data_IF_604234685307
#
_entry.id   IF_604234685307
#
_cell.length_a   1.000
_cell.length_b   1.000
_cell.length_c   1.000
_cell.angle_alpha   90.00
_cell.angle_beta   90.00
_cell.angle_gamma   90.00
#
_symmetry.space_group_name_H-M   'P 1'
#
loop_
_entity.id
_entity.type
_entity.pdbx_description
1 polymer ?
#
# COMPACT_ATOMS: atom_id res chain seq x y z
N UNK A 1 -9.08 7.44 -9.80
CA UNK A 1 -9.26 6.42 -8.25
C UNK A 1 -10.64 6.99 -7.66
N UNK A 2 -11.11 6.35 -6.97
CA UNK A 2 -12.53 7.40 -6.63
C UNK A 2 -12.46 6.56 -4.80
N UNK A 3 -12.41 7.60 -3.84
CA UNK A 3 -12.14 7.27 -2.42
C UNK A 3 -13.67 6.02 -2.17
N UNK A 4 -13.40 5.52 -1.18
CA UNK A 4 -14.31 4.58 -0.28
C UNK A 4 -14.76 5.19 0.38
N UNK A 5 -15.62 5.49 1.52
CA UNK A 5 -15.91 5.30 3.01
C UNK A 5 -16.45 4.02 3.04
N UNK A 6 -15.66 3.97 4.76
CA UNK A 6 -15.69 2.37 4.97
C UNK A 6 -15.59 2.64 6.72
N UNK A 7 -16.59 2.45 7.18
CA UNK A 7 -17.00 2.30 8.49
C UNK A 7 -15.83 1.72 9.39
N UNK A 8 -15.38 0.92 9.33
CA UNK A 8 -14.59 0.09 9.91
C UNK A 8 -13.13 0.67 9.80
N UNK A 9 -12.32 1.10 8.93
CA UNK A 9 -11.88 1.69 9.44
C UNK A 9 -11.44 3.06 9.66
N UNK A 10 -12.82 3.80 9.63
CA UNK A 10 -12.97 4.89 11.04
C UNK A 10 -12.62 4.57 12.25
N UNK A 11 -13.06 3.65 13.11
CA UNK A 11 -12.91 3.23 14.10
C UNK A 11 -10.75 3.07 14.54
N UNK A 12 -10.63 2.41 13.38
CA UNK A 12 -8.94 2.53 13.15
C UNK A 12 -8.36 3.46 13.23
N UNK A 13 -8.80 4.09 12.30
CA UNK A 13 -8.35 6.02 12.14
C UNK A 13 -8.32 7.08 12.95
N UNK A 14 -9.59 6.96 14.04
CA UNK A 14 -9.58 7.61 15.32
C UNK A 14 -9.00 7.16 15.97
N UNK A 15 -8.39 6.18 16.58
CA UNK A 15 -7.48 5.46 17.67
C UNK A 15 -6.13 5.89 16.93
N UNK A 16 -5.64 5.54 16.00
CA UNK A 16 -4.43 5.51 15.09
C UNK A 16 -4.02 7.67 14.85
N UNK A 17 -5.11 8.53 14.84
CA UNK A 17 -4.94 9.66 15.05
C UNK A 17 -4.30 10.35 16.53
N UNK A 18 -4.19 9.37 17.61
CA UNK A 18 -4.44 9.74 18.86
C UNK A 18 -3.43 9.58 19.76
N UNK A 19 -2.69 8.34 18.84
CA UNK A 19 -1.59 7.59 19.73
C UNK A 19 -0.62 8.17 20.56
N UNK A 20 -0.57 8.73 21.50
CA UNK A 20 0.29 9.50 22.26
C UNK A 20 1.16 8.01 23.32
N UNK A 21 2.31 7.84 22.81
CA UNK A 21 3.20 6.80 24.03
C UNK A 21 4.45 7.86 24.44
N UNK A 22 3.94 8.82 25.09
CA UNK A 22 4.39 9.98 25.82
C UNK A 22 5.54 10.86 25.07
N UNK A 23 6.52 10.13 24.48
CA UNK A 23 8.15 10.70 23.76
C UNK A 23 7.49 10.64 22.36
N UNK A 24 6.81 9.44 21.92
CA UNK A 24 6.94 9.25 20.80
C UNK A 24 5.61 9.30 20.12
N UNK A 25 5.08 9.75 19.24
CA UNK A 25 3.66 9.50 18.43
C UNK A 25 3.63 8.73 17.31
N UNK A 26 2.57 8.12 17.39
CA UNK A 26 1.94 6.69 16.20
C UNK A 26 0.76 7.74 15.46
N UNK A 27 1.15 7.95 14.30
CA UNK A 27 0.24 7.95 13.19
C UNK A 27 -0.08 7.18 12.29
N UNK A 28 -1.22 6.73 12.39
CA UNK A 28 -1.63 5.98 11.23
C UNK A 28 -2.85 6.40 10.60
N UNK A 29 -3.01 6.36 9.21
CA UNK A 29 -4.44 6.45 8.18
C UNK A 29 -4.41 5.47 6.93
N UNK A 30 -5.93 4.64 7.32
CA UNK A 30 -6.22 3.62 6.62
C UNK A 30 -7.24 4.29 5.39
N UNK A 31 -7.05 4.42 4.35
CA UNK A 31 -8.05 5.02 3.37
C UNK A 31 -8.23 3.94 2.04
N UNK A 32 -9.27 3.75 1.65
CA UNK A 32 -9.88 2.61 0.78
C UNK A 32 -9.95 2.98 -0.33
N UNK A 33 -9.58 2.76 -2.11
CA UNK A 33 -10.11 3.22 -2.91
C UNK A 33 -10.16 2.21 -4.22
N UNK A 34 -11.14 2.88 -4.79
CA UNK A 34 -11.88 1.69 -5.97
C UNK A 34 -10.84 2.44 -7.21
N UNK A 35 -10.14 1.34 -7.73
CA UNK A 35 -9.76 1.36 -8.97
C UNK A 35 -10.48 1.12 -10.33
N UNK A 36 -10.82 2.71 -11.18
CA UNK A 36 -11.87 2.69 -12.23
C UNK A 36 -11.02 3.19 -12.96
N UNK A 37 -10.71 2.67 -14.49
CA UNK A 37 -10.13 3.06 -15.88
C UNK A 37 -10.94 3.80 -16.39
N UNK A 38 -10.91 4.84 -16.16
CA UNK A 38 -11.72 6.09 -16.96
C UNK A 38 -11.44 6.97 -16.86
N UNK A 39 -11.08 7.78 -18.28
CA UNK A 39 -10.71 9.36 -18.14
C UNK A 39 -9.45 9.34 -18.52
N UNK A 40 -8.41 10.43 -17.61
CA UNK A 40 -7.22 10.74 -17.19
C UNK A 40 -6.20 9.26 -16.80
N UNK A 41 -7.14 8.69 -16.03
CA UNK A 41 -6.25 7.21 -15.31
C UNK A 41 -6.09 5.88 -16.63
N UNK A 42 -6.75 6.17 -17.20
CA UNK A 42 -7.11 5.15 -18.39
C UNK A 42 -5.36 5.93 -19.43
N UNK A 43 -4.98 7.05 -19.92
CA UNK A 43 -3.81 6.77 -20.36
C UNK A 43 -2.54 7.14 -19.46
N UNK A 44 -2.65 7.40 -18.14
CA UNK A 44 -1.67 7.30 -16.95
C UNK A 44 -1.46 5.73 -17.40
N UNK A 45 -2.30 4.97 -16.62
CA UNK A 45 -2.26 3.47 -16.47
C UNK A 45 -1.49 2.88 -17.48
N UNK A 46 -1.78 3.40 -18.74
CA UNK A 46 -1.20 2.42 -20.18
C UNK A 46 0.47 3.36 -20.12
N UNK A 47 0.75 4.05 -20.04
CA UNK A 47 1.90 4.91 -19.97
C UNK A 47 2.83 4.39 -18.70
N UNK A 48 2.70 4.32 -18.04
CA UNK A 48 2.94 3.04 -16.49
C UNK A 48 3.26 1.61 -17.38
N UNK A 49 2.15 1.20 -17.50
CA UNK A 49 2.51 -0.34 -17.77
C UNK A 49 3.59 0.18 -19.07
N UNK A 50 3.85 0.35 -20.00
CA UNK A 50 4.96 0.67 -21.29
C UNK A 50 6.27 1.29 -20.91
N UNK A 51 6.17 1.71 -19.46
CA UNK A 51 7.59 2.43 -19.00
C UNK A 51 7.83 0.82 -18.32
N UNK A 52 6.77 0.15 -17.71
CA UNK A 52 6.99 -1.20 -16.55
C UNK A 52 7.87 -2.11 -17.34
N UNK A 53 7.01 -2.44 -19.05
CA UNK A 53 8.03 -3.34 -19.90
C UNK A 53 9.05 -2.75 -20.82
N UNK A 54 9.35 -1.24 -21.43
CA UNK A 54 10.41 -1.55 -20.95
C UNK A 54 11.86 -1.20 -20.44
N UNK A 55 11.56 -1.07 -18.94
CA UNK A 55 12.23 -1.27 -17.84
C UNK A 55 12.58 -2.82 -17.84
N UNK A 56 11.55 -4.16 -17.80
CA UNK A 56 11.94 -4.99 -18.02
C UNK A 56 12.80 -5.56 -19.14
N UNK A 57 12.11 -5.22 -20.28
CA UNK A 57 12.81 -5.62 -21.41
C UNK A 57 14.60 -5.18 -21.56
N UNK A 58 14.94 -3.99 -21.06
CA UNK A 58 16.04 -3.48 -20.44
C UNK A 58 16.95 -4.52 -19.82
N UNK A 59 16.71 -4.96 -18.64
CA UNK A 59 17.27 -5.77 -17.86
C UNK A 59 17.49 -7.20 -17.98
N UNK A 60 17.22 -7.56 -18.85
CA UNK A 60 17.88 -9.30 -19.62
C UNK A 60 19.17 -9.47 -19.70
N UNK A 61 20.08 -8.55 -19.96
CA UNK A 61 21.33 -8.30 -20.55
C UNK A 61 22.41 -8.47 -18.89
N UNK A 62 21.87 -8.31 -17.84
CA UNK A 62 22.64 -8.62 -16.60
C UNK A 62 22.59 -9.46 -15.73
N UNK A 63 23.12 -10.46 -15.91
CA UNK A 63 22.91 -11.95 -14.59
C UNK A 63 23.65 -11.25 -13.18
N UNK A 64 21.99 -10.27 -12.71
CA UNK A 64 21.89 -10.52 -11.59
C UNK A 64 20.55 -10.74 -10.69
N UNK A 65 20.28 -11.44 -9.89
CA UNK A 65 19.32 -11.32 -9.34
C UNK A 65 18.56 -9.66 -8.77
N UNK A 66 17.67 -9.28 -10.06
CA UNK A 66 17.60 -7.76 -10.20
C UNK A 66 15.87 -7.84 -8.99
N UNK A 67 15.92 -6.38 -8.34
CA UNK A 67 14.85 -5.93 -7.43
C UNK A 67 13.73 -6.06 -8.55
N UNK A 68 13.91 -6.33 -9.82
CA UNK A 68 12.52 -6.27 -10.77
C UNK A 68 11.73 -7.65 -10.78
N UNK A 69 12.50 -8.32 -9.93
CA UNK A 69 11.65 -10.22 -9.91
C UNK A 69 10.24 -10.02 -9.76
N UNK A 70 10.16 -9.36 -8.86
CA UNK A 70 8.69 -9.21 -8.58
C UNK A 70 7.51 -8.38 -9.54
N UNK A 71 8.08 -7.86 -10.60
CA UNK A 71 7.40 -7.51 -12.12
C UNK A 71 7.45 -8.19 -12.90
N UNK A 72 8.08 -9.42 -12.83
CA UNK A 72 7.27 -10.44 -14.16
C UNK A 72 6.10 -11.09 -14.03
N UNK A 73 5.49 -10.90 -13.20
CA UNK A 73 4.01 -11.37 -12.88
C UNK A 73 3.20 -9.99 -13.58
N UNK A 74 1.80 -10.37 -14.68
CA UNK A 74 1.17 -9.61 -14.72
C UNK A 74 0.14 -8.36 -14.06
N UNK A 75 0.10 -9.71 -12.86
CA UNK A 75 -0.80 -9.08 -11.64
C UNK A 75 -0.10 -8.49 -10.63
N UNK A 76 1.29 -8.18 -10.45
CA UNK A 76 1.90 -7.25 -10.07
C UNK A 76 2.40 -5.94 -10.37
N UNK A 77 2.76 -6.12 -12.05
CA UNK A 77 2.71 -4.92 -12.76
C UNK A 77 1.02 -4.06 -13.00
N UNK A 78 0.54 -4.79 -12.84
CA UNK A 78 -1.19 -3.95 -12.65
C UNK A 78 -1.03 -3.26 -11.60
N UNK A 79 -1.02 -4.51 -10.57
CA UNK A 79 -0.93 -3.60 -8.65
C UNK A 79 -0.23 -2.42 -8.70
N UNK A 80 1.30 -2.17 -9.19
CA UNK A 80 1.98 -1.12 -8.90
C UNK A 80 1.22 0.28 -10.09
N UNK A 81 1.01 -0.39 -11.23
CA UNK A 81 0.19 0.99 -11.92
C UNK A 81 -0.84 1.35 -11.12
N UNK A 82 -1.62 0.75 -10.20
CA UNK A 82 -2.86 1.49 -9.63
C UNK A 82 -2.55 1.82 -8.09
N UNK A 83 -0.81 1.15 -7.52
CA UNK A 83 -0.67 2.12 -6.65
C UNK A 83 0.09 4.09 -6.93
N UNK A 84 0.71 3.66 -7.90
CA UNK A 84 0.96 4.89 -8.80
C UNK A 84 -0.12 5.98 -9.01
N UNK A 85 -1.01 5.62 -9.34
CA UNK A 85 -2.67 5.95 -9.70
C UNK A 85 -3.13 6.68 -8.39
N UNK A 86 -2.82 5.73 -6.59
CA UNK A 86 -3.56 5.97 -5.87
C UNK A 86 -2.44 7.14 -5.42
N UNK A 87 -1.04 7.28 -5.76
CA UNK A 87 -0.29 8.59 -5.28
C UNK A 87 -0.44 10.07 -6.09
N UNK A 88 -0.67 9.65 -7.32
CA UNK A 88 -1.16 10.59 -8.21
C UNK A 88 -2.70 11.48 -7.61
N UNK A 89 -3.64 10.88 -7.42
CA UNK A 89 -4.82 11.18 -6.19
C UNK A 89 -5.04 11.99 -5.17
N UNK A 90 -3.71 11.39 -4.23
CA UNK A 90 -3.41 11.59 -2.93
C UNK A 90 -2.34 13.16 -3.23
N UNK A 91 -1.52 12.75 -3.93
CA UNK A 91 -0.64 14.24 -4.56
C UNK A 91 -0.66 14.64 -5.48
N UNK A 92 -1.81 15.68 -6.26
CA UNK A 92 -1.93 15.79 -8.09
C UNK A 92 -1.22 16.58 -8.18
N UNK A 93 -0.47 17.75 -7.07
CA UNK A 93 0.91 18.41 -7.83
C UNK A 93 2.28 18.15 -7.97
N UNK A 94 2.42 16.47 -7.05
CA UNK A 94 3.51 15.70 -7.32
C UNK A 94 3.58 15.16 -8.90
N UNK A 95 5.35 15.14 -9.36
CA UNK A 95 4.97 14.34 -10.60
C UNK A 95 5.70 13.08 -10.02
N UNK A 96 4.88 11.75 -10.34
CA UNK A 96 5.82 10.31 -9.89
C UNK A 96 6.51 9.63 -10.85
N UNK A 97 6.29 10.50 -12.20
CA UNK A 97 7.02 9.50 -12.96
C UNK A 97 8.43 10.01 -13.08
N UNK A 98 9.17 11.17 -12.43
CA UNK A 98 10.34 11.05 -12.43
C UNK A 98 10.85 9.68 -11.63
N UNK A 99 10.27 9.13 -10.61
CA UNK A 99 10.34 8.49 -9.14
C UNK A 99 10.49 6.76 -9.65
N UNK A 100 10.33 6.62 -10.85
CA UNK A 100 10.62 4.87 -11.62
C UNK A 100 10.34 4.39 -9.98
N UNK A 101 8.70 4.38 -10.15
CA UNK A 101 8.37 3.94 -8.93
C UNK A 101 8.52 2.09 -8.91
N UNK A 102 8.54 1.40 -9.82
CA UNK A 102 9.54 0.21 -9.36
C UNK A 102 10.69 0.06 -8.60
N UNK A 103 10.97 0.83 -8.85
CA UNK A 103 12.36 1.10 -7.16
C UNK A 103 11.71 0.94 -5.92
N UNK A 104 10.69 1.73 -5.66
CA UNK A 104 10.60 1.88 -4.62
C UNK A 104 9.56 0.84 -3.71
N UNK A 105 9.26 0.26 -4.81
CA UNK A 105 7.83 -1.15 -4.31
C UNK A 105 8.53 -2.06 -4.32
N UNK A 106 8.13 -3.12 -2.99
CA UNK A 106 7.96 -4.56 -2.47
C UNK A 106 6.95 -4.77 -2.44
N UNK A 107 6.61 -6.37 -2.87
CA UNK A 107 5.65 -7.10 -2.83
C UNK A 107 5.82 -7.99 -1.43
N UNK A 108 5.37 -7.62 -0.04
CA UNK A 108 5.35 -8.44 1.20
C UNK A 108 4.36 -9.56 1.04
N UNK A 109 4.45 -10.34 1.81
CA UNK A 109 3.98 -11.44 2.38
C UNK A 109 3.46 -10.60 3.45
N UNK A 110 2.10 -11.27 3.91
CA UNK A 110 1.11 -11.37 5.14
C UNK A 110 1.81 -11.48 6.30
N UNK A 111 3.21 -12.75 6.36
CA UNK A 111 3.32 -12.81 7.73
C UNK A 111 4.58 -11.65 7.61
N UNK A 112 4.94 -11.01 6.68
CA UNK A 112 6.19 -10.48 6.72
C UNK A 112 5.85 -8.86 6.98
N UNK A 113 4.68 -8.61 6.59
CA UNK A 113 3.61 -7.20 7.41
C UNK A 113 3.44 -7.69 8.64
N UNK A 114 2.87 -8.79 9.20
CA UNK A 114 2.36 -8.72 10.54
C UNK A 114 4.01 -9.01 11.46
N UNK A 115 5.05 -9.44 11.00
CA UNK A 115 6.08 -9.45 11.96
C UNK A 115 6.40 -8.41 12.09
N UNK A 116 6.62 -7.29 10.75
CA UNK A 116 6.68 -5.71 10.86
C UNK A 116 5.58 -4.65 11.87
N UNK A 117 4.60 -5.30 11.87
CA UNK A 117 3.29 -4.97 12.29
C UNK A 117 3.55 -5.24 13.93
N UNK A 118 3.98 -6.05 14.69
CA UNK A 118 4.08 -6.86 15.91
C UNK A 118 5.55 -5.66 16.09
N UNK A 119 6.20 -5.59 15.29
CA UNK A 119 7.49 -4.63 15.88
C UNK A 119 7.22 -3.44 16.27
N UNK A 120 6.75 -2.34 15.05
CA UNK A 120 6.54 -1.43 15.05
C UNK A 120 5.06 -0.88 16.21
N UNK A 121 4.02 -1.99 15.84
CA UNK A 121 2.83 -1.30 16.37
C UNK A 121 2.83 -1.91 17.77
N UNK A 122 4.28 -2.51 18.32
CA UNK A 122 3.92 -2.76 19.60
C UNK A 122 2.92 -2.46 20.72
N UNK A 123 3.33 -1.19 21.01
CA UNK A 123 2.94 -0.26 22.47
C UNK A 123 1.22 0.49 21.87
N UNK A 124 1.06 0.50 20.56
CA UNK A 124 0.00 1.01 20.10
C UNK A 124 -0.64 0.00 20.10
N UNK A 125 -0.92 -1.39 19.75
CA UNK A 125 -1.79 -3.05 19.89
C UNK A 125 -1.69 -2.67 21.28
N UNK A 126 -0.82 -2.74 22.25
CA UNK A 126 -1.15 -2.79 23.77
C UNK A 126 -2.29 -1.64 24.23
N UNK A 127 -1.79 -0.62 23.52
CA UNK A 127 -3.18 0.21 24.53
C UNK A 127 -4.71 0.09 24.21
N UNK A 128 -4.70 -0.34 22.32
CA UNK A 128 -5.93 -0.90 22.10
C UNK A 128 -6.50 -1.81 22.74
N UNK A 129 -6.17 -2.70 22.69
CA UNK A 129 -5.94 -4.22 23.43
C UNK A 129 -6.99 -3.33 24.97
N UNK A 130 -6.33 -2.61 25.70
CA UNK A 130 -6.70 -2.31 27.00
C UNK A 130 -7.96 -1.20 26.60
N UNK A 131 -8.23 -0.96 25.79
CA UNK A 131 -9.39 0.45 25.40
C UNK A 131 -10.32 -0.33 24.66
N UNK A 132 -10.24 -1.57 23.88
CA UNK A 132 -11.13 -2.24 23.20
C UNK A 132 -11.44 -3.61 23.85
N UNK A 133 -10.76 -4.45 24.26
CA UNK A 133 -10.19 -5.71 24.90
C UNK A 133 -9.85 -7.18 23.63
N UNK A 134 -9.74 -6.50 22.43
CA UNK A 134 -9.28 -6.80 21.05
C UNK A 134 -8.37 -6.90 20.58
N UNK A 135 -7.37 -7.21 19.60
CA UNK A 135 -6.04 -7.33 18.88
C UNK A 135 -6.64 -5.86 18.02
N UNK A 136 -5.49 -5.05 18.19
CA UNK A 136 -5.35 -4.07 16.93
C UNK A 136 -5.41 -5.00 15.65
N UNK A 137 -4.20 -5.64 15.37
CA UNK A 137 -3.89 -6.50 14.07
C UNK A 137 -5.30 -7.27 14.17
N UNK A 138 -5.79 -7.95 14.82
CA UNK A 138 -7.20 -8.91 14.54
C UNK A 138 -8.39 -7.78 13.79
N UNK A 139 -8.29 -6.63 14.32
CA UNK A 139 -9.35 -5.55 14.33
C UNK A 139 -8.83 -5.55 12.52
N UNK A 140 -7.88 -4.60 12.25
CA UNK A 140 -7.07 -4.22 10.97
C UNK A 140 -7.35 -5.68 10.29
N UNK A 141 -7.07 -7.12 10.34
CA UNK A 141 -7.69 -7.83 9.60
C UNK A 141 -8.81 -8.15 8.89
N UNK A 142 -9.76 -8.13 9.92
CA UNK A 142 -11.29 -8.17 9.98
C UNK A 142 -11.55 -6.92 8.50
N UNK A 143 -11.16 -5.85 8.89
CA UNK A 143 -11.21 -4.71 8.04
C UNK A 143 -11.07 -4.44 6.66
N UNK A 144 -10.00 -5.28 6.65
CA UNK A 144 -8.87 -5.60 5.21
C UNK A 144 -9.84 -6.70 4.59
N UNK A 145 -10.30 -7.98 5.08
CA UNK A 145 -10.81 -9.30 4.23
C UNK A 145 -12.17 -8.47 4.15
N UNK A 146 -13.08 -7.83 4.59
CA UNK A 146 -14.56 -7.38 4.42
C UNK A 146 -14.40 -6.23 3.07
N UNK A 147 -13.12 -5.87 3.06
CA UNK A 147 -13.31 -4.92 2.03
C UNK A 147 -12.95 -5.57 0.53
N UNK A 148 -12.26 -7.35 0.66
CA UNK A 148 -11.59 -8.12 -0.13
C UNK A 148 -10.28 -7.39 -0.54
N UNK A 149 -9.44 -7.32 0.01
CA UNK A 149 -7.63 -6.87 -0.22
C UNK A 149 -7.74 -8.01 -0.28
N UNK A 150 -7.14 -8.89 -1.57
CA UNK A 150 -7.00 -9.84 -1.52
C UNK A 150 -4.66 -10.18 -1.50
N UNK A 151 -4.56 -8.73 -2.11
CA UNK A 151 -3.44 -8.40 -1.84
C UNK A 151 -3.10 -7.01 -0.82
N UNK A 152 -1.93 -7.53 0.01
CA UNK A 152 -1.68 -5.91 0.76
C UNK A 152 0.05 -5.52 0.17
N UNK A 153 0.35 -4.41 -0.86
CA UNK A 153 1.79 -4.41 -1.21
C UNK A 153 1.87 -3.12 0.34
N UNK A 154 2.55 -3.27 0.93
CA UNK A 154 3.73 -2.37 1.67
C UNK A 154 3.87 -1.26 0.85
N UNK A 155 3.82 0.01 1.05
CA UNK A 155 4.30 1.16 0.50
C UNK A 155 5.66 1.38 1.64
N UNK A 156 7.01 1.02 1.55
CA UNK A 156 7.57 1.26 2.66
C UNK A 156 8.61 2.47 1.79
N UNK A 157 8.47 3.63 2.12
CA UNK A 157 9.21 4.35 1.11
C UNK A 157 10.90 4.31 2.04
N UNK A 158 11.87 4.16 1.52
CA UNK A 158 13.16 3.68 1.99
C UNK A 158 14.04 4.82 2.84
N UNK A 159 12.96 5.73 3.36
CA UNK A 159 13.83 6.91 4.48
C UNK A 159 12.39 7.18 5.17
N UNK A 160 11.75 6.27 6.33
CA UNK A 160 11.44 6.80 7.81
C UNK A 160 9.48 7.10 7.27
N UNK A 161 8.97 6.15 7.76
CA UNK A 161 7.47 6.39 7.71
C UNK A 161 6.72 5.73 6.11
N UNK A 162 6.01 4.59 6.43
CA UNK A 162 5.46 3.63 5.35
C UNK A 162 4.13 4.33 5.20
N UNK A 163 3.93 4.36 3.95
CA UNK A 163 2.50 4.88 3.76
C UNK A 163 2.09 2.90 3.70
N UNK A 164 0.70 2.90 3.95
CA UNK A 164 0.68 1.25 3.89
C UNK A 164 -0.64 1.67 2.71
N UNK A 165 -0.46 1.71 1.61
CA UNK A 165 -1.52 1.64 0.11
C UNK A 165 -2.43 0.26 0.24
N UNK A 166 -3.47 -0.18 0.17
CA UNK A 166 -4.01 -1.33 -0.12
C UNK A 166 -4.99 -0.91 -1.42
N UNK A 167 -4.20 -1.76 -2.10
CA UNK A 167 -4.72 -1.99 -3.77
C UNK A 167 -5.92 -3.16 -3.67
N UNK A 168 -7.08 -2.85 -4.36
CA UNK A 168 -8.26 -4.48 -4.55
C UNK A 168 -7.87 -4.08 -6.33
N UNK A 169 -7.62 -6.00 -5.94
CA UNK A 169 -7.60 -6.37 -7.20
C UNK A 169 -9.18 -7.19 -7.84
N UNK A 170 -9.55 -6.31 -8.38
CA UNK A 170 -11.00 -6.83 -9.31
C UNK A 170 -10.19 -7.84 -10.45
N UNK A 171 -10.80 -9.35 -9.61
CA UNK A 171 -10.37 -10.68 -10.46
C UNK A 171 -12.09 -10.33 -11.76
N UNK A 172 -11.26 -10.13 -12.62
CA UNK A 172 -11.72 -10.58 -14.05
C UNK A 172 -11.84 -11.81 -14.53
#
# INVERSE_FOLDING_TARGET
MKFLEYTPLDRINDFLSHVNLGERTIKGCLEAYSCKHTGTDKKLSLSLEYEILDYLGKSSDTESSSPAEFLCSRSSRKTLVYLVLTLYHMYPDYDFSAVKAHHFFTEESWDSFKQIFDAYMFESSKEWIEANGVSLLESLYKALDEVNFRKMILMVPSSKFGISSLCKEEAL
#
